data_IF_293579063458
#
_entry.id   IF_293579063458
#
_cell.length_a   1.000
_cell.length_b   1.000
_cell.length_c   1.000
_cell.angle_alpha   90.00
_cell.angle_beta   90.00
_cell.angle_gamma   90.00
#
_symmetry.space_group_name_H-M   'P 1'
#
loop_
_entity.id
_entity.type
_entity.pdbx_description
1 polymer ?
#
# COMPACT_ATOMS: atom_id res chain seq x y z
N UNK A 1 -8.91 -66.39 -9.02
CA UNK A 1 -9.41 -65.63 -7.73
C UNK A 1 -8.68 -64.00 -7.98
N UNK A 2 -9.77 -63.02 -7.17
CA UNK A 2 -8.87 -61.73 -6.92
C UNK A 2 -8.16 -60.87 -8.31
N UNK A 3 -9.27 -60.38 -8.90
CA UNK A 3 -8.48 -58.78 -9.63
C UNK A 3 -8.96 -57.62 -8.48
N UNK A 4 -7.76 -57.35 -8.03
CA UNK A 4 -8.15 -55.99 -7.13
C UNK A 4 -8.47 -54.81 -7.94
N UNK A 5 -9.46 -54.30 -7.34
CA UNK A 5 -10.06 -53.56 -8.10
C UNK A 5 -9.68 -51.75 -7.34
N UNK A 6 -8.83 -51.05 -7.79
CA UNK A 6 -8.47 -49.90 -7.02
C UNK A 6 -9.25 -48.58 -7.53
N UNK A 7 -10.21 -48.66 -6.30
CA UNK A 7 -11.35 -47.51 -6.75
C UNK A 7 -10.31 -46.07 -6.51
N UNK A 8 -10.42 -45.62 -7.79
CA UNK A 8 -9.60 -44.33 -7.55
C UNK A 8 -10.51 -43.24 -7.13
N UNK A 9 -10.93 -42.97 -6.55
CA UNK A 9 -11.80 -41.82 -5.49
C UNK A 9 -11.38 -40.85 -6.05
N UNK A 10 -11.96 -39.90 -7.00
CA UNK A 10 -12.05 -38.57 -7.38
C UNK A 10 -12.98 -37.92 -6.66
N UNK A 11 -11.87 -37.68 -5.70
CA UNK A 11 -11.91 -36.38 -4.48
C UNK A 11 -12.07 -35.02 -5.50
N UNK A 12 -13.12 -34.44 -5.52
CA UNK A 12 -13.16 -33.00 -6.27
C UNK A 12 -12.93 -32.23 -5.49
N UNK A 13 -11.45 -31.62 -5.66
CA UNK A 13 -10.63 -30.23 -5.03
C UNK A 13 -11.56 -29.41 -5.84
N UNK A 14 -12.43 -29.14 -5.17
CA UNK A 14 -13.65 -27.77 -5.26
C UNK A 14 -12.13 -26.57 -4.55
N UNK A 15 -11.25 -25.84 -5.71
CA UNK A 15 -10.46 -25.02 -5.95
C UNK A 15 -11.39 -23.73 -5.72
N UNK A 16 -11.88 -23.24 -4.39
CA UNK A 16 -12.58 -22.06 -4.05
C UNK A 16 -11.00 -20.91 -4.50
N UNK A 17 -11.62 -20.33 -5.99
CA UNK A 17 -10.70 -19.55 -6.52
C UNK A 17 -11.48 -18.51 -5.55
N UNK A 18 -10.19 -18.08 -4.83
CA UNK A 18 -11.10 -17.10 -4.14
C UNK A 18 -10.26 -15.77 -4.55
N UNK A 19 -10.19 -15.00 -5.59
CA UNK A 19 -9.83 -13.98 -6.16
C UNK A 19 -9.51 -12.91 -4.81
N UNK A 20 -8.44 -13.00 -4.22
CA UNK A 20 -7.85 -12.30 -3.45
C UNK A 20 -8.19 -11.02 -3.81
N UNK A 21 -8.95 -10.00 -3.67
CA UNK A 21 -9.07 -8.41 -4.24
C UNK A 21 -7.85 -7.92 -3.78
N UNK A 22 -6.40 -7.59 -4.64
CA UNK A 22 -5.55 -7.26 -3.99
C UNK A 22 -5.54 -5.84 -3.32
N UNK A 23 -4.72 -5.65 -2.29
CA UNK A 23 -5.31 -4.97 -1.19
C UNK A 23 -4.44 -3.84 -2.15
N UNK A 24 -5.02 -2.05 -1.80
CA UNK A 24 -4.22 -0.74 -2.41
C UNK A 24 -3.00 -1.04 -1.23
N UNK A 25 -1.66 -1.40 -2.07
CA UNK A 25 -0.14 -0.55 -1.76
C UNK A 25 -0.04 -0.04 -2.07
N UNK A 26 0.00 1.26 -1.35
CA UNK A 26 0.71 2.32 -1.78
C UNK A 26 1.79 2.36 -0.76
N UNK A 27 3.04 2.48 -0.68
CA UNK A 27 4.08 2.42 0.11
C UNK A 27 4.94 3.74 -0.09
N UNK A 28 4.91 4.45 1.10
CA UNK A 28 5.15 5.60 1.21
C UNK A 28 6.46 5.17 1.92
N UNK A 29 7.54 5.53 1.24
CA UNK A 29 9.20 5.69 1.77
C UNK A 29 9.84 6.85 1.82
N UNK A 30 10.91 7.05 2.95
CA UNK A 30 11.47 7.94 3.43
C UNK A 30 12.88 7.39 2.65
N UNK A 31 13.46 8.00 1.76
CA UNK A 31 14.21 7.30 0.44
C UNK A 31 16.05 7.75 1.56
N UNK A 32 16.41 8.33 2.50
CA UNK A 32 17.40 8.26 3.44
C UNK A 32 17.78 7.08 4.87
N UNK A 33 17.00 6.76 4.72
CA UNK A 33 16.29 5.76 6.07
C UNK A 33 15.63 4.49 6.02
N UNK A 34 15.23 4.29 4.21
CA UNK A 34 14.38 3.48 4.34
C UNK A 34 13.15 2.66 4.87
N UNK A 35 13.00 3.82 5.58
CA UNK A 35 11.26 3.59 6.65
C UNK A 35 10.27 3.70 5.52
N UNK A 36 9.43 2.36 6.03
CA UNK A 36 8.21 2.38 4.86
C UNK A 36 6.74 2.41 5.50
N UNK A 37 5.85 2.76 5.11
CA UNK A 37 4.60 2.78 5.92
C UNK A 37 3.70 2.66 4.46
N UNK A 38 2.45 1.38 4.43
CA UNK A 38 1.52 1.27 3.74
C UNK A 38 0.49 2.54 3.85
N UNK A 39 0.22 3.57 3.04
CA UNK A 39 -0.75 4.79 3.22
C UNK A 39 -2.22 4.01 2.82
N UNK A 40 -2.53 3.27 2.69
CA UNK A 40 -3.82 2.59 2.62
C UNK A 40 -4.74 2.00 3.45
N UNK A 41 -3.72 1.59 4.69
CA UNK A 41 -4.28 1.15 5.57
C UNK A 41 -4.46 1.70 6.98
N UNK A 42 -5.19 1.75 7.44
CA UNK A 42 -5.53 2.05 9.16
C UNK A 42 -4.40 1.41 9.89
N UNK A 43 -3.86 3.24 10.59
CA UNK A 43 -2.74 2.49 10.99
C UNK A 43 -3.05 4.41 12.26
N UNK A 44 -2.80 3.92 13.19
CA UNK A 44 -2.72 5.33 14.59
C UNK A 44 -1.86 6.35 14.56
N UNK A 45 -1.75 7.38 14.55
CA UNK A 45 -1.24 8.22 14.13
C UNK A 45 0.20 8.26 15.12
N UNK A 46 0.05 7.94 16.75
CA UNK A 46 1.21 7.69 17.19
C UNK A 46 2.25 6.54 16.90
N UNK A 47 1.45 5.40 16.01
CA UNK A 47 2.70 4.88 15.56
C UNK A 47 2.85 4.97 14.28
N UNK A 48 2.80 6.39 13.72
CA UNK A 48 2.91 6.68 12.49
C UNK A 48 4.49 7.47 13.12
N UNK A 49 4.69 7.80 13.58
CA UNK A 49 5.60 9.01 14.47
C UNK A 49 7.01 7.77 14.57
N UNK A 50 6.58 6.23 15.63
CA UNK A 50 7.25 6.08 15.47
C UNK A 50 7.97 5.08 14.52
N UNK A 51 7.24 4.79 13.28
CA UNK A 51 7.99 4.20 11.94
C UNK A 51 8.64 5.67 11.39
N UNK A 52 8.20 6.01 11.25
CA UNK A 52 9.04 7.57 10.47
C UNK A 52 9.94 8.35 10.88
N UNK A 53 9.72 8.42 12.53
CA UNK A 53 10.54 8.91 13.37
C UNK A 53 9.75 10.48 13.31
N UNK A 54 9.91 11.50 14.70
CA UNK A 54 9.39 12.53 14.75
C UNK A 54 9.31 13.46 13.93
N UNK A 55 8.21 14.11 13.56
CA UNK A 55 7.78 14.72 12.85
C UNK A 55 8.57 16.22 12.70
N UNK A 56 9.06 17.08 11.99
CA UNK A 56 8.71 18.58 12.16
C UNK A 56 7.93 19.18 13.18
N UNK A 57 6.85 19.02 12.71
CA UNK A 57 5.38 19.49 13.49
C UNK A 57 4.55 18.58 12.85
N UNK A 58 4.06 18.26 14.93
CA UNK A 58 2.40 17.69 14.65
C UNK A 58 1.59 18.40 15.07
N UNK A 59 0.40 18.72 14.44
CA UNK A 59 -0.17 19.65 14.34
C UNK A 59 -2.01 18.58 15.37
N UNK A 60 -2.67 18.76 16.16
CA UNK A 60 -3.78 17.84 16.30
C UNK A 60 -4.92 19.22 16.71
N UNK A 61 -5.50 19.09 15.38
CA UNK A 61 -7.32 19.39 15.41
C UNK A 61 -8.23 19.14 16.09
N UNK A 62 -8.82 19.63 17.17
CA UNK A 62 -9.80 18.82 17.71
C UNK A 62 -11.22 19.83 16.95
N UNK A 63 -12.40 18.87 16.20
CA UNK A 63 -12.90 19.12 15.74
C UNK A 63 -14.49 19.39 16.48
N UNK A 64 -15.44 20.07 16.20
CA UNK A 64 -16.61 20.38 17.12
C UNK A 64 -17.36 19.12 16.62
N UNK A 65 -18.42 18.41 17.60
CA UNK A 65 -19.38 17.70 17.59
C UNK A 65 -18.88 15.96 17.14
N UNK A 66 -18.01 15.47 18.19
CA UNK A 66 -17.94 14.38 18.17
C UNK A 66 -17.40 13.74 16.56
N UNK A 67 -16.57 14.55 15.62
CA UNK A 67 -15.42 14.26 15.07
C UNK A 67 -14.29 13.93 15.18
N UNK A 68 -13.83 12.60 14.72
CA UNK A 68 -12.19 11.75 15.09
C UNK A 68 -11.43 13.19 14.65
N UNK A 69 -10.41 13.76 15.87
CA UNK A 69 -9.28 14.80 15.71
C UNK A 69 -8.67 14.27 13.73
N UNK A 70 -8.00 15.57 13.51
CA UNK A 70 -7.30 15.63 12.53
C UNK A 70 -5.95 15.89 13.30
N UNK A 71 -5.41 14.75 12.44
CA UNK A 71 -3.59 14.91 12.54
C UNK A 71 -2.98 15.63 11.02
N UNK A 72 -2.10 16.62 11.45
CA UNK A 72 -1.08 17.20 10.37
C UNK A 72 0.52 16.76 10.84
N UNK A 73 0.76 15.94 10.07
CA UNK A 73 2.37 15.88 10.05
C UNK A 73 3.17 16.58 9.39
N UNK A 74 4.28 17.24 9.27
CA UNK A 74 4.74 17.88 8.88
C UNK A 74 6.21 17.17 8.86
N UNK A 75 7.20 16.93 7.48
CA UNK A 75 8.43 16.46 7.26
C UNK A 75 9.02 17.46 6.73
N UNK A 76 10.34 17.55 6.42
CA UNK A 76 11.31 17.92 5.33
C UNK A 76 10.63 17.41 4.02
N UNK A 77 9.81 17.87 3.05
CA UNK A 77 9.66 17.44 1.81
C UNK A 77 8.09 16.49 1.34
N UNK A 78 7.67 16.40 3.31
CA UNK A 78 5.93 15.55 3.19
C UNK A 78 5.50 16.24 4.18
N UNK A 79 3.82 16.41 3.71
CA UNK A 79 2.98 16.58 4.79
C UNK A 79 1.99 15.54 4.59
N UNK A 80 1.65 15.02 5.64
CA UNK A 80 -0.02 14.10 5.50
C UNK A 80 -0.70 14.57 6.74
N UNK A 81 -2.05 14.34 6.06
CA UNK A 81 -3.23 14.78 6.72
C UNK A 81 -3.72 13.36 7.37
N UNK A 82 -4.36 12.75 8.26
CA UNK A 82 -4.87 11.96 9.11
C UNK A 82 -6.19 12.20 9.59
N UNK A 83 -7.47 11.35 9.36
CA UNK A 83 -8.22 11.44 10.32
C UNK A 83 -8.91 10.22 10.44
N UNK A 84 -9.40 9.50 11.44
CA UNK A 84 -9.85 8.19 12.15
C UNK A 84 -9.03 7.34 11.63
N UNK A 85 -7.97 7.74 11.88
CA UNK A 85 -6.74 6.39 12.01
C UNK A 85 -6.07 6.59 10.14
N UNK A 86 -6.73 7.26 9.32
CA UNK A 86 -6.75 6.91 7.84
C UNK A 86 -5.92 8.20 7.49
N UNK A 87 -5.09 7.80 6.71
CA UNK A 87 -4.40 9.01 6.00
C UNK A 87 -5.32 9.65 4.84
N UNK A 88 -5.73 10.70 4.39
CA UNK A 88 -6.21 11.22 3.89
C UNK A 88 -6.13 11.95 2.38
N UNK A 89 -4.77 12.88 2.80
CA UNK A 89 -4.02 13.67 2.04
C UNK A 89 -2.36 12.85 2.07
N UNK A 90 -1.57 12.98 1.19
CA UNK A 90 -0.39 12.79 1.34
C UNK A 90 0.58 13.30 0.26
N UNK A 91 1.30 14.67 0.61
CA UNK A 91 1.75 15.42 -0.46
C UNK A 91 3.58 15.46 0.08
N UNK A 92 3.95 15.45 -1.21
CA UNK A 92 5.60 14.94 -1.63
C UNK A 92 6.28 16.08 -2.40
N UNK A 93 7.16 17.32 -1.65
CA UNK A 93 7.92 18.39 -2.95
C UNK A 93 9.35 18.07 -2.63
N UNK A 94 9.83 16.76 -2.64
CA UNK A 94 10.85 16.51 -2.81
C UNK A 94 11.59 15.29 -2.93
N UNK A 95 12.69 14.80 -2.98
CA UNK A 95 13.16 13.30 -3.58
C UNK A 95 13.28 12.92 -2.29
N UNK A 96 13.46 13.00 -1.12
CA UNK A 96 14.01 12.46 0.13
C UNK A 96 12.59 11.57 0.13
N UNK A 97 11.47 11.62 -0.33
CA UNK A 97 9.92 11.08 -0.15
C UNK A 97 9.64 10.28 -1.44
N UNK A 98 8.97 8.93 -1.51
CA UNK A 98 8.74 8.41 -2.38
C UNK A 98 7.35 7.38 -2.50
N UNK A 99 6.64 7.28 -3.28
CA UNK A 99 5.40 6.36 -3.23
C UNK A 99 5.94 5.61 -4.05
N UNK A 100 5.50 3.95 -3.24
CA UNK A 100 6.51 3.02 -4.28
C UNK A 100 7.66 3.30 -5.08
N UNK A 101 8.04 3.42 -6.24
CA UNK A 101 9.08 3.63 -7.29
C UNK A 101 8.62 5.11 -7.91
N UNK A 102 8.02 5.82 -7.19
CA UNK A 102 7.58 7.21 -8.16
C UNK A 102 8.17 8.28 -6.79
N UNK A 103 9.14 9.46 -7.19
CA UNK A 103 9.38 10.00 -6.57
C UNK A 103 9.46 12.07 -7.82
N UNK A 104 9.66 12.78 -7.01
CA UNK A 104 9.72 14.42 -7.17
C UNK A 104 11.31 13.76 -8.69
N UNK A 105 10.53 14.87 -9.76
CA UNK A 105 11.31 14.33 -10.96
C UNK A 105 11.27 13.16 -11.85
N UNK A 106 10.84 12.04 -11.28
CA UNK A 106 10.30 11.20 -11.97
C UNK A 106 9.79 11.40 -13.32
N UNK A 107 10.02 10.99 -14.76
CA UNK A 107 9.62 11.14 -16.14
C UNK A 107 8.11 10.77 -16.26
N UNK A 108 7.30 11.35 -17.04
CA UNK A 108 6.09 10.96 -16.61
C UNK A 108 5.78 9.71 -18.36
N UNK A 109 6.86 9.14 -19.10
CA UNK A 109 7.19 8.31 -19.76
C UNK A 109 7.82 7.08 -19.06
N UNK A 110 8.42 7.30 -18.36
CA UNK A 110 8.78 6.54 -17.22
C UNK A 110 7.69 5.76 -16.26
N UNK A 111 6.55 6.09 -15.65
CA UNK A 111 5.48 5.99 -15.00
C UNK A 111 4.53 5.48 -16.18
N UNK A 112 4.59 5.37 -17.25
CA UNK A 112 3.53 4.40 -18.40
C UNK A 112 4.44 3.51 -18.47
N UNK A 113 5.80 3.44 -18.60
CA UNK A 113 6.47 2.28 -19.42
C UNK A 113 6.16 1.37 -18.00
N UNK A 114 6.16 1.66 -16.71
CA UNK A 114 6.15 0.60 -15.64
C UNK A 114 4.92 0.31 -15.62
N UNK A 115 4.01 0.95 -15.59
CA UNK A 115 2.27 1.00 -15.37
C UNK A 115 1.95 -0.67 -16.90
N UNK A 116 2.64 -0.13 -17.88
CA UNK A 116 2.40 -1.33 -18.93
C UNK A 116 3.35 -2.38 -18.76
N UNK A 117 4.36 -2.36 -18.30
CA UNK A 117 5.22 -3.44 -18.14
C UNK A 117 4.01 -4.29 -17.13
N UNK A 118 3.85 -4.06 -15.78
CA UNK A 118 2.89 -4.57 -14.77
C UNK A 118 1.63 -5.17 -15.63
N UNK A 119 0.97 -4.49 -16.74
CA UNK A 119 -0.33 -4.50 -17.17
C UNK A 119 0.24 -6.31 -18.30
N UNK A 120 1.04 -5.99 -19.10
CA UNK A 120 1.87 -6.89 -19.83
C UNK A 120 1.79 -8.65 -18.81
N UNK A 121 2.60 -8.28 -17.50
CA UNK A 121 2.90 -9.48 -16.36
C UNK A 121 1.96 -9.91 -15.96
N UNK A 122 1.17 -9.41 -15.78
CA UNK A 122 -0.16 -10.00 -15.21
C UNK A 122 -0.90 -10.77 -16.17
N UNK A 123 -1.35 -10.18 -17.39
CA UNK A 123 -2.11 -10.95 -18.63
C UNK A 123 -1.14 -12.18 -18.97
N UNK A 124 0.21 -12.24 -18.97
CA UNK A 124 0.61 -13.35 -19.37
C UNK A 124 0.29 -14.89 -17.99
N UNK A 125 0.21 -14.46 -16.66
CA UNK A 125 0.25 -14.97 -15.57
C UNK A 125 -1.64 -15.36 -16.07
N UNK A 126 -2.37 -15.24 -16.11
CA UNK A 126 -3.76 -15.19 -16.53
C UNK A 126 -3.73 -16.10 -17.69
N UNK A 127 -2.78 -16.01 -19.02
CA UNK A 127 -2.69 -16.62 -19.67
C UNK A 127 -2.17 -18.15 -19.62
N UNK A 128 -1.75 -18.53 -18.72
CA UNK A 128 -0.67 -19.42 -18.46
C UNK A 128 -1.37 -20.72 -17.16
N UNK A 129 -2.74 -20.42 -16.92
CA UNK A 129 -3.68 -20.70 -15.94
C UNK A 129 -4.79 -21.39 -16.94
#
# INVERSE_FOLDING_TARGET
MKKIYFLFTFLFLMINSIIAQSACVLQLTNVKTGKKINICTKIDPDKVEAILGKAITLDKEIQEKNEPPVFNFTYDGLTMIMQDNQFKNVTITNKKWKINNITIGTLFEEIEAKHEQIKKFILQIISLK
#
